data_IF_663976952166
#
_entry.id   IF_663976952166
#
_cell.length_a   1.000
_cell.length_b   1.000
_cell.length_c   1.000
_cell.angle_alpha   90.00
_cell.angle_beta   90.00
_cell.angle_gamma   90.00
#
_symmetry.space_group_name_H-M   'P 1'
#
loop_
_entity.id
_entity.type
_entity.pdbx_description
1 polymer ?
#
# COMPACT_ATOMS: atom_id res chain seq x y z
N UNK A 1 32.84 3.55 15.29
CA UNK A 1 31.57 3.30 16.35
C UNK A 1 30.83 4.41 15.83
N UNK A 2 29.63 4.18 15.33
CA UNK A 2 28.96 5.40 14.51
C UNK A 2 28.23 5.80 16.16
N UNK A 3 28.21 6.98 16.14
CA UNK A 3 27.57 7.74 17.12
C UNK A 3 26.44 8.07 16.87
N UNK A 4 25.59 7.28 16.86
CA UNK A 4 23.64 7.52 16.51
C UNK A 4 23.74 8.76 17.69
N UNK A 5 23.65 10.15 17.01
CA UNK A 5 23.37 11.15 18.38
C UNK A 5 21.53 11.11 18.12
N UNK A 6 21.04 10.90 19.31
CA UNK A 6 20.00 10.97 19.70
C UNK A 6 19.08 12.21 19.77
N UNK A 7 19.85 13.29 19.27
CA UNK A 7 19.33 14.04 19.18
C UNK A 7 19.03 14.49 17.57
N UNK A 8 19.98 13.91 16.42
CA UNK A 8 19.50 14.20 15.07
C UNK A 8 18.38 13.04 15.10
N UNK A 9 18.23 12.04 15.05
CA UNK A 9 16.77 11.65 15.45
C UNK A 9 15.24 12.38 15.85
N UNK A 10 15.85 12.40 16.90
CA UNK A 10 14.43 13.62 17.32
C UNK A 10 14.16 14.59 16.75
N UNK A 11 15.18 15.77 16.27
CA UNK A 11 14.68 16.47 15.18
C UNK A 11 14.24 15.84 13.66
N UNK A 12 14.76 14.23 13.28
CA UNK A 12 14.32 14.50 11.83
C UNK A 12 12.60 14.07 12.52
N UNK A 13 12.27 13.27 13.50
CA UNK A 13 11.18 12.88 14.13
C UNK A 13 10.14 14.26 13.98
N UNK A 14 10.82 15.42 14.65
CA UNK A 14 9.71 16.45 15.08
C UNK A 14 9.36 17.35 13.77
N UNK A 15 10.36 17.22 12.98
CA UNK A 15 10.61 18.14 11.48
C UNK A 15 9.48 17.30 10.91
N UNK A 16 8.82 15.97 10.42
CA UNK A 16 8.19 14.89 10.31
C UNK A 16 6.42 15.08 10.78
N UNK A 17 6.58 15.67 12.35
CA UNK A 17 5.45 15.66 12.42
C UNK A 17 5.23 17.72 13.07
N UNK A 18 5.76 18.19 12.33
CA UNK A 18 5.63 19.32 12.13
C UNK A 18 4.73 19.65 10.78
N UNK A 19 5.22 18.76 9.72
CA UNK A 19 5.12 18.94 8.06
C UNK A 19 3.71 17.83 8.00
N UNK A 20 3.43 17.00 9.07
CA UNK A 20 2.09 16.67 9.28
C UNK A 20 0.67 16.91 8.95
N UNK A 21 0.23 17.07 7.52
CA UNK A 21 -1.13 17.79 7.53
C UNK A 21 -1.76 16.70 7.15
N UNK A 22 -3.29 17.05 8.15
CA UNK A 22 -4.24 16.15 8.21
C UNK A 22 -4.96 16.66 7.31
N UNK A 23 -5.57 15.97 6.03
CA UNK A 23 -6.37 16.50 5.04
C UNK A 23 -6.86 15.77 4.49
N UNK A 24 -8.54 15.74 5.00
CA UNK A 24 -9.65 14.80 4.94
C UNK A 24 -9.70 14.67 3.67
N UNK A 25 -9.21 13.68 2.82
CA UNK A 25 -9.24 13.17 1.56
C UNK A 25 -10.67 11.85 1.10
N UNK A 26 -11.41 12.55 0.38
CA UNK A 26 -12.23 11.71 0.02
C UNK A 26 -11.75 10.32 -0.68
N UNK A 27 -11.84 9.16 0.07
CA UNK A 27 -11.20 7.86 -0.72
C UNK A 27 -12.16 7.40 -1.44
N UNK A 28 -12.37 6.24 -2.12
CA UNK A 28 -12.81 5.14 -3.34
C UNK A 28 -12.47 4.18 -2.09
N UNK A 29 -13.92 3.21 -1.51
CA UNK A 29 -13.31 2.73 -0.43
C UNK A 29 -14.07 1.16 -0.98
N UNK A 30 -13.87 -0.10 -0.63
CA UNK A 30 -14.72 -1.12 -0.89
C UNK A 30 -14.30 -2.18 0.32
N UNK A 31 -15.03 -3.39 0.42
CA UNK A 31 -14.92 -4.57 1.23
C UNK A 31 -14.37 -5.64 0.59
N UNK A 32 -14.04 -6.28 1.36
CA UNK A 32 -13.62 -7.73 0.87
C UNK A 32 -15.04 -8.67 0.81
N UNK A 33 -14.88 -9.00 -0.21
CA UNK A 33 -16.18 -10.48 0.15
C UNK A 33 -15.18 -11.65 0.07
N UNK A 34 -14.60 -11.78 -0.64
CA UNK A 34 -13.44 -13.38 -0.01
C UNK A 34 -12.08 -13.03 -0.21
N UNK A 35 -11.29 -13.66 0.43
CA UNK A 35 -10.04 -13.73 -0.35
C UNK A 35 -9.73 -15.92 -0.47
N UNK A 36 -8.47 -15.47 -1.10
CA UNK A 36 -8.01 -17.09 -1.08
C UNK A 36 -6.89 -16.80 -2.26
N UNK A 37 -6.04 -18.06 -2.22
CA UNK A 37 -4.60 -17.67 -3.03
C UNK A 37 -4.24 -16.50 -3.24
N UNK A 38 -3.92 -15.69 -2.78
CA UNK A 38 -3.78 -14.37 -2.87
C UNK A 38 -4.21 -13.18 -3.83
N UNK A 39 -6.06 -13.77 -4.13
CA UNK A 39 -6.75 -13.05 -4.87
C UNK A 39 -7.95 -12.87 -3.84
N UNK A 40 -8.44 -11.66 -3.66
CA UNK A 40 -9.31 -11.20 -3.22
C UNK A 40 -10.50 -10.32 -4.09
N UNK A 41 -11.58 -10.59 -3.75
CA UNK A 41 -13.34 -10.15 -4.50
C UNK A 41 -13.15 -9.11 -3.49
N UNK A 42 -13.57 -7.97 -4.00
CA UNK A 42 -13.90 -6.65 -3.47
C UNK A 42 -15.29 -6.08 -3.70
N UNK A 43 -16.32 -6.07 -2.94
CA UNK A 43 -17.05 -5.09 -2.91
C UNK A 43 -16.71 -3.47 -3.30
N UNK A 44 -17.47 -2.63 -4.24
CA UNK A 44 -17.38 -1.66 -4.06
C UNK A 44 -16.39 -1.27 -4.95
N UNK A 45 -15.17 -0.09 -4.67
CA UNK A 45 -14.41 0.84 -5.52
C UNK A 45 -14.90 0.89 -6.81
N UNK A 46 -15.44 1.62 -6.80
CA UNK A 46 -16.34 2.30 -8.48
C UNK A 46 -15.38 3.06 -9.03
N UNK A 47 -14.86 3.70 -8.60
CA UNK A 47 -14.10 4.15 -9.22
C UNK A 47 -12.31 4.12 -9.17
N UNK A 48 -12.40 2.68 -9.32
CA UNK A 48 -10.75 1.99 -9.27
C UNK A 48 -10.49 2.03 -10.78
N UNK A 49 -9.32 2.62 -10.96
CA UNK A 49 -8.62 1.82 -12.57
C UNK A 49 -8.02 0.66 -12.50
N UNK A 50 -7.96 0.29 -13.80
CA UNK A 50 -7.43 -1.63 -14.25
C UNK A 50 -6.11 -1.25 -13.77
N UNK A 51 -5.33 -1.74 -13.44
CA UNK A 51 -3.51 -2.12 -12.88
C UNK A 51 -3.66 -0.72 -11.61
N UNK A 52 -4.96 -0.47 -11.24
CA UNK A 52 -4.06 0.36 -9.55
C UNK A 52 -3.81 -0.64 -8.64
N UNK A 53 -3.13 0.44 -7.86
CA UNK A 53 -2.89 0.33 -6.30
C UNK A 53 -3.50 0.58 -5.47
N UNK A 54 -4.58 -0.95 -4.64
CA UNK A 54 -5.49 -0.62 -3.74
C UNK A 54 -4.69 -1.18 -2.61
N UNK A 55 -4.77 -0.46 -1.07
CA UNK A 55 -3.96 -0.75 -0.21
C UNK A 55 -5.31 -1.43 1.24
N UNK A 56 -5.01 -2.50 1.46
CA UNK A 56 -5.99 -3.33 2.50
C UNK A 56 -5.91 -2.42 3.68
N UNK A 57 -6.61 -2.67 4.89
CA UNK A 57 -6.84 -1.96 6.24
C UNK A 57 -5.64 -2.29 6.76
N UNK A 58 -4.95 -3.58 7.00
CA UNK A 58 -3.88 -4.50 7.49
C UNK A 58 -2.68 -3.33 6.77
N UNK A 59 -2.75 -2.67 5.77
CA UNK A 59 -1.80 -2.32 5.10
C UNK A 59 -1.13 -3.07 3.72
N UNK A 60 -1.63 -4.60 3.82
CA UNK A 60 -1.25 -5.07 1.63
C UNK A 60 -1.96 -3.96 1.32
N UNK A 61 -0.65 -4.49 0.40
CA UNK A 61 -0.86 -3.90 -1.29
C UNK A 61 -1.22 -4.58 -2.03
N UNK A 62 -2.46 -4.44 -2.77
CA UNK A 62 -3.03 -5.40 -4.13
C UNK A 62 -2.71 -4.59 -5.47
N UNK A 63 -3.30 -5.07 -6.30
CA UNK A 63 -3.41 -4.83 -8.08
C UNK A 63 -4.90 -5.23 -8.13
N UNK A 64 -5.55 -4.04 -8.42
CA UNK A 64 -6.55 -4.15 -9.39
C UNK A 64 -6.60 -5.02 -10.84
N UNK A 65 -7.40 -6.25 -11.30
CA UNK A 65 -6.85 -6.53 -12.36
C UNK A 65 -8.14 -6.40 -13.08
N UNK A 66 -9.08 -7.39 -12.44
CA UNK A 66 -10.61 -7.44 -12.66
C UNK A 66 -11.45 -6.47 -12.49
N UNK A 67 -12.32 -5.85 -13.61
CA UNK A 67 -12.92 -4.60 -13.11
C UNK A 67 -14.73 -5.07 -13.55
N UNK A 68 -15.51 -5.96 -12.44
CA UNK A 68 -16.57 -6.54 -12.91
C UNK A 68 -17.44 -5.70 -12.39
N UNK A 69 -18.99 -5.71 -12.83
CA UNK A 69 -20.15 -5.10 -12.40
C UNK A 69 -20.88 -5.00 -11.29
N UNK A 70 -19.82 -6.12 -10.48
CA UNK A 70 -20.17 -6.19 -9.14
C UNK A 70 -19.13 -6.02 -8.13
N UNK A 71 -17.73 -6.36 -8.88
CA UNK A 71 -16.71 -6.80 -7.63
C UNK A 71 -15.76 -6.39 -8.55
N UNK A 72 -14.44 -5.69 -7.54
CA UNK A 72 -13.21 -5.96 -8.22
C UNK A 72 -12.10 -7.39 -7.68
N UNK A 73 -11.86 -7.73 -8.79
CA UNK A 73 -11.11 -8.62 -8.60
C UNK A 73 -9.08 -8.06 -8.64
N UNK A 74 -8.77 -8.41 -7.40
CA UNK A 74 -7.35 -7.94 -6.78
C UNK A 74 -6.60 -8.69 -6.28
N UNK A 75 -5.29 -9.00 -6.93
CA UNK A 75 -4.21 -9.57 -6.25
C UNK A 75 -3.31 -9.15 -5.48
N UNK A 76 -2.88 -10.16 -4.47
CA UNK A 76 -2.49 -9.22 -3.39
C UNK A 76 -0.58 -9.09 -3.41
N UNK A 77 -0.21 -8.24 -3.42
CA UNK A 77 1.49 -8.06 -3.18
C UNK A 77 2.27 -8.46 -1.77
N UNK A 78 1.35 -9.22 -1.33
CA UNK A 78 2.05 -10.01 0.07
C UNK A 78 1.28 -10.91 0.73
N UNK A 79 1.54 -11.35 1.58
CA UNK A 79 0.99 -12.42 2.59
C UNK A 79 -0.49 -11.99 3.11
N UNK A 80 -1.58 -12.50 2.02
CA UNK A 80 -2.78 -12.17 3.00
C UNK A 80 -3.26 -12.66 3.84
N UNK A 81 -2.92 -13.17 4.78
CA UNK A 81 -2.85 -13.96 6.13
C UNK A 81 -3.86 -13.43 6.86
N UNK A 82 -3.65 -12.00 7.27
CA UNK A 82 -4.51 -11.39 8.10
C UNK A 82 -5.75 -10.73 7.55
N UNK A 83 -5.99 -10.43 5.97
CA UNK A 83 -7.13 -10.08 5.21
C UNK A 83 -8.30 -10.67 5.61
N UNK A 84 -9.77 -10.45 6.20
CA UNK A 84 -11.04 -10.86 6.50
C UNK A 84 -11.83 -11.09 5.24
N UNK A 85 -12.86 -11.81 4.86
CA UNK A 85 -14.22 -10.73 4.89
C UNK A 85 -14.43 -9.85 5.53
N UNK A 86 -14.99 -8.53 5.26
CA UNK A 86 -15.30 -7.62 5.30
C UNK A 86 -14.50 -6.59 5.73
N UNK A 87 -13.19 -6.77 5.58
CA UNK A 87 -11.79 -5.78 6.00
C UNK A 87 -12.22 -4.75 4.72
N UNK A 88 -11.90 -3.26 5.30
CA UNK A 88 -11.90 -2.39 4.02
C UNK A 88 -10.66 -2.33 3.30
N UNK A 89 -10.89 -1.72 2.17
CA UNK A 89 -9.62 -1.79 1.22
C UNK A 89 -9.94 0.01 0.45
N UNK A 90 -8.86 0.42 0.15
CA UNK A 90 -8.67 1.78 -0.32
C UNK A 90 -8.25 1.82 -1.95
N UNK A 91 -8.94 2.81 -2.46
CA UNK A 91 -8.48 2.81 -4.01
C UNK A 91 -7.09 4.13 -3.95
N UNK A 92 -5.56 3.94 -4.50
CA UNK A 92 -4.77 4.71 -4.03
C UNK A 92 -4.81 5.78 -5.11
N UNK A 93 -5.70 5.64 -6.18
CA UNK A 93 -5.56 6.43 -7.39
C UNK A 93 -3.95 5.87 -8.06
N UNK A 94 -3.18 5.46 -7.84
CA UNK A 94 -1.82 5.23 -8.22
C UNK A 94 -1.57 3.83 -9.11
N UNK A 95 -2.00 3.87 -10.59
CA UNK A 95 -1.46 2.57 -11.42
C UNK A 95 -0.48 2.29 -10.90
N UNK A 96 -0.36 0.94 -11.36
CA UNK A 96 0.74 0.14 -10.72
C UNK A 96 2.39 0.61 -11.14
N UNK A 97 2.96 1.27 -10.22
CA UNK A 97 4.15 2.35 -10.12
C UNK A 97 5.50 2.10 -8.90
N UNK A 98 6.76 2.34 -9.50
CA UNK A 98 7.56 1.85 -8.90
C UNK A 98 8.44 2.89 -8.51
N UNK A 99 8.81 3.23 -7.50
CA UNK A 99 10.26 4.00 -7.29
C UNK A 99 11.41 4.26 -7.85
N UNK A 100 11.88 4.97 -8.73
CA UNK A 100 13.15 4.80 -9.01
C UNK A 100 14.23 5.86 -9.01
N UNK A 101 15.00 5.48 -8.76
CA UNK A 101 16.21 5.73 -7.99
C UNK A 101 17.78 5.49 -7.97
N UNK A 102 18.79 6.18 -8.76
CA UNK A 102 20.46 5.84 -8.43
C UNK A 102 20.58 5.48 -6.47
N UNK A 103 20.15 5.92 -5.29
CA UNK A 103 19.15 5.51 -4.27
C UNK A 103 19.51 3.91 -4.32
N UNK A 104 19.17 3.24 -5.04
CA UNK A 104 18.53 1.57 -4.97
C UNK A 104 20.27 0.53 -5.66
N UNK A 105 20.98 1.76 -6.20
CA UNK A 105 22.48 1.07 -6.58
C UNK A 105 23.17 0.04 -5.34
N UNK A 106 23.39 -1.26 -5.34
CA UNK A 106 24.02 -1.40 -4.39
C UNK A 106 23.01 -2.26 -3.44
N UNK A 107 21.73 -1.95 -3.15
CA UNK A 107 20.79 -2.15 -2.07
C UNK A 107 19.80 -3.11 -3.10
N UNK A 108 19.76 -4.57 -1.63
CA UNK A 108 18.54 -5.52 -2.02
C UNK A 108 17.19 -4.41 -2.12
N UNK A 109 16.43 -4.76 -2.82
CA UNK A 109 14.89 -4.09 -2.63
C UNK A 109 14.03 -5.47 -2.99
N UNK A 110 12.96 -4.98 -2.57
CA UNK A 110 11.43 -6.53 -2.76
C UNK A 110 11.05 -5.79 -4.52
N UNK A 111 10.19 -6.58 -4.89
CA UNK A 111 9.44 -5.79 -6.02
C UNK A 111 8.27 -4.61 -5.89
N UNK A 112 8.02 -4.71 -4.71
CA UNK A 112 7.92 -2.77 -4.35
C UNK A 112 8.62 -1.91 -3.68
N UNK A 113 9.64 -2.07 -4.29
CA UNK A 113 11.02 -1.00 -4.21
C UNK A 113 11.11 -0.67 -2.78
N UNK A 114 10.77 -1.45 -1.70
CA UNK A 114 11.24 -1.38 -0.14
C UNK A 114 12.67 -2.18 -0.23
N UNK A 115 13.28 -1.52 0.70
CA UNK A 115 14.61 -1.93 1.06
C UNK A 115 14.28 -3.04 1.91
N UNK A 116 15.48 -4.31 1.55
CA UNK A 116 14.78 -5.62 2.65
C UNK A 116 16.53 -5.90 2.68
N UNK A 117 17.59 -5.52 2.79
CA UNK A 117 18.86 -5.49 2.94
C UNK A 117 19.66 -4.73 4.43
N UNK A 118 18.54 -4.39 5.24
CA UNK A 118 18.64 -3.90 6.49
C UNK A 118 19.24 -2.82 6.69
#
# INVERSE_FOLDING_TARGET
>A
MVTIRAGEISKIIRERIEQYNTEVKIVNTGTVLQVGDDIARIYGLDEVMTGELVEFEEGTIGIALNLESKNVGVVLMGDGLMIQEGSSVKATRRIAQILVSEAYLGRVINALAKPIDG
#
